data_IF_804967202394
#
_entry.id   IF_804967202394
#
_cell.length_a   1.000
_cell.length_b   1.000
_cell.length_c   1.000
_cell.angle_alpha   90.00
_cell.angle_beta   90.00
_cell.angle_gamma   90.00
#
_symmetry.space_group_name_H-M   'P 1'
#
loop_
_entity.id
_entity.type
_entity.pdbx_description
1 polymer ?
#
# COMPACT_ATOMS: atom_id res chain seq x y z
N UNK A 1 0.72 7.90 -6.38
CA UNK A 1 1.60 9.04 -6.72
C UNK A 1 0.92 10.29 -5.70
N UNK A 2 0.95 10.38 -4.41
CA UNK A 2 0.28 11.66 -3.86
C UNK A 2 1.55 12.69 -4.09
N UNK A 3 1.29 13.95 -4.72
CA UNK A 3 2.51 15.05 -4.82
C UNK A 3 1.80 15.81 -3.87
N UNK A 4 1.96 15.83 -3.03
CA UNK A 4 1.20 16.52 -1.64
C UNK A 4 2.27 17.97 -1.64
N UNK A 5 3.52 18.34 -2.05
CA UNK A 5 3.79 19.73 -2.54
C UNK A 5 3.70 20.14 -3.57
N UNK A 6 2.23 20.08 -4.39
CA UNK A 6 1.63 20.60 -5.45
C UNK A 6 0.32 21.55 -4.21
N UNK A 7 0.50 22.48 -4.66
CA UNK A 7 -0.10 23.83 -3.51
C UNK A 7 -1.48 23.13 -3.23
N UNK A 8 -1.88 23.22 -4.47
CA UNK A 8 -3.53 22.85 -4.38
C UNK A 8 -3.50 21.63 -3.74
N UNK A 9 -3.03 20.30 -3.92
CA UNK A 9 -3.18 19.13 -3.02
C UNK A 9 -2.72 19.17 -1.56
N UNK A 10 -2.21 19.63 -1.11
CA UNK A 10 -1.13 20.42 -0.11
C UNK A 10 -2.45 20.74 0.48
N UNK A 11 -2.70 22.39 0.38
CA UNK A 11 -4.38 22.70 0.62
C UNK A 11 -5.91 21.90 0.77
N UNK A 12 -5.83 20.87 -0.10
CA UNK A 12 -7.01 20.33 0.14
C UNK A 12 -6.72 19.73 1.21
N UNK A 13 -6.07 18.72 1.41
CA UNK A 13 -5.39 17.71 2.54
C UNK A 13 -5.35 18.67 3.72
N UNK A 14 -5.01 19.78 4.11
CA UNK A 14 -4.98 20.74 5.42
C UNK A 14 -5.72 21.26 5.49
N UNK A 15 -7.27 21.44 4.71
CA UNK A 15 -8.26 21.43 4.64
C UNK A 15 -9.28 20.35 5.24
N UNK A 16 -8.42 18.63 5.22
CA UNK A 16 -9.77 17.74 5.61
C UNK A 16 -10.30 17.21 4.02
N UNK A 17 -10.09 18.12 2.73
CA UNK A 17 -11.08 17.11 1.87
C UNK A 17 -10.03 16.52 1.10
N UNK A 18 -8.98 15.76 1.60
CA UNK A 18 -7.85 14.89 1.04
C UNK A 18 -8.05 13.78 2.32
N UNK A 19 -8.60 12.68 2.09
CA UNK A 19 -8.49 11.74 3.04
C UNK A 19 -7.83 10.21 2.29
N UNK A 20 -6.94 9.42 3.24
CA UNK A 20 -5.86 8.69 2.98
C UNK A 20 -6.03 7.19 3.89
N UNK A 21 -6.89 6.55 4.47
CA UNK A 21 -6.72 5.40 5.71
C UNK A 21 -7.20 4.72 4.97
N UNK A 22 -6.67 3.51 6.27
CA UNK A 22 -6.18 2.48 5.89
C UNK A 22 -5.27 1.54 4.80
N UNK A 23 -4.35 2.28 4.48
CA UNK A 23 -3.22 2.14 3.54
C UNK A 23 -2.08 1.79 4.45
N UNK A 24 -1.75 0.48 3.68
CA UNK A 24 -0.39 -0.19 3.97
C UNK A 24 0.52 -0.26 3.39
N UNK A 25 1.98 0.66 3.62
CA UNK A 25 2.86 0.43 2.40
C UNK A 25 4.10 -0.54 3.49
N UNK A 26 4.61 -1.39 2.58
CA UNK A 26 5.28 -2.87 3.11
C UNK A 26 6.66 -2.72 2.13
N UNK A 27 8.20 -3.00 2.84
CA UNK A 27 9.62 -2.70 1.62
C UNK A 27 9.59 -1.84 1.57
N UNK A 28 8.93 -0.81 1.06
CA UNK A 28 9.29 0.51 0.80
C UNK A 28 9.71 2.12 1.11
N UNK A 29 9.86 1.75 2.27
CA UNK A 29 10.41 2.93 2.93
C UNK A 29 12.19 2.52 2.81
N UNK A 30 12.56 4.00 2.84
CA UNK A 30 14.44 4.14 2.56
C UNK A 30 15.00 3.11 3.11
N UNK A 31 14.53 2.04 4.31
CA UNK A 31 15.09 1.04 4.58
C UNK A 31 14.01 -0.16 4.51
N UNK A 32 13.45 -0.19 3.40
CA UNK A 32 13.04 -1.62 3.31
C UNK A 32 13.72 -2.14 2.13
N UNK A 33 12.83 -3.59 1.92
CA UNK A 33 13.26 -4.55 1.00
C UNK A 33 13.37 -3.93 -0.52
N UNK A 34 12.11 -3.30 -0.49
CA UNK A 34 11.96 -3.12 -2.14
C UNK A 34 13.09 -1.94 -3.07
N UNK A 35 14.29 -2.64 -3.88
CA UNK A 35 15.19 -1.65 -4.06
C UNK A 35 15.07 -0.63 -4.68
N UNK A 36 13.34 -0.52 -5.01
CA UNK A 36 12.78 0.99 -5.86
C UNK A 36 12.56 2.06 -4.66
N UNK A 37 12.28 1.60 -3.40
CA UNK A 37 11.78 2.40 -1.93
C UNK A 37 11.25 3.91 -2.63
N UNK A 38 10.18 3.55 -3.09
CA UNK A 38 8.72 4.14 -3.82
C UNK A 38 7.90 5.19 -2.48
N UNK A 39 8.51 5.12 -1.34
CA UNK A 39 7.99 5.86 -0.35
C UNK A 39 9.52 6.53 0.25
N UNK A 40 9.18 7.87 0.57
CA UNK A 40 10.47 8.30 0.81
C UNK A 40 10.10 9.60 2.07
N UNK A 41 10.64 9.84 3.87
CA UNK A 41 10.43 10.56 4.42
C UNK A 41 10.99 11.83 4.60
N UNK A 42 12.20 11.60 3.69
CA UNK A 42 12.89 12.95 3.47
C UNK A 42 12.23 14.25 2.72
N UNK A 43 12.59 15.67 3.36
CA UNK A 43 12.11 16.63 2.76
C UNK A 43 12.94 16.48 1.49
N UNK A 44 11.99 17.07 0.59
CA UNK A 44 12.47 16.70 -1.08
C UNK A 44 12.17 17.84 -1.38
N UNK A 45 13.11 18.81 -2.49
CA UNK A 45 12.81 19.72 -3.18
C UNK A 45 12.14 19.25 -4.58
N UNK A 46 11.56 19.15 -4.79
CA UNK A 46 10.63 18.31 -5.93
C UNK A 46 11.31 18.95 -7.35
N UNK A 47 11.75 20.43 -7.71
CA UNK A 47 12.09 21.59 -8.18
C UNK A 47 13.45 20.99 -8.72
N UNK A 48 14.29 20.72 -7.97
CA UNK A 48 15.58 20.55 -8.13
C UNK A 48 16.00 19.11 -8.08
N UNK A 49 15.03 18.02 -7.93
CA UNK A 49 15.09 16.67 -7.64
C UNK A 49 16.02 16.31 -6.63
N UNK A 50 16.15 16.90 -5.67
CA UNK A 50 17.35 16.59 -4.80
C UNK A 50 16.75 16.89 -3.18
N UNK A 51 16.91 15.59 -2.54
CA UNK A 51 16.96 15.87 -0.76
C UNK A 51 16.98 17.12 -0.06
N UNK A 52 16.39 18.16 0.47
CA UNK A 52 16.46 19.31 0.71
C UNK A 52 17.05 19.10 2.42
N UNK A 53 16.64 17.96 3.42
CA UNK A 53 17.09 17.85 4.44
C UNK A 53 16.58 15.99 4.86
N UNK A 54 17.60 15.34 5.06
CA UNK A 54 17.36 14.12 5.13
C UNK A 54 16.94 13.43 7.02
N UNK A 55 16.86 14.82 7.32
CA UNK A 55 16.69 14.46 9.02
C UNK A 55 15.25 14.89 9.58
N UNK A 56 14.14 15.77 8.08
CA UNK A 56 12.86 16.14 8.39
C UNK A 56 11.87 15.32 7.68
N UNK A 57 11.20 14.91 8.33
CA UNK A 57 10.08 14.27 7.20
C UNK A 57 9.18 15.28 6.50
N UNK A 58 8.89 14.74 5.05
CA UNK A 58 8.50 15.47 4.55
C UNK A 58 6.63 15.78 4.80
N UNK A 59 5.82 17.14 3.96
CA UNK A 59 4.31 17.26 4.46
C UNK A 59 3.70 15.83 3.78
N UNK A 60 4.07 14.75 3.19
CA UNK A 60 3.61 14.24 2.37
C UNK A 60 3.64 12.75 3.24
N UNK A 61 4.81 12.43 4.09
CA UNK A 61 4.78 11.74 5.20
C UNK A 61 4.11 11.98 6.17
N UNK A 62 4.24 12.78 6.71
CA UNK A 62 3.52 13.59 8.02
C UNK A 62 2.09 13.33 8.05
N UNK A 63 1.66 13.87 6.56
CA UNK A 63 0.22 13.91 6.16
C UNK A 63 -0.50 12.16 6.40
N UNK A 64 0.24 11.11 5.66
CA UNK A 64 0.14 9.65 5.59
C UNK A 64 0.00 9.68 6.81
N UNK A 65 1.69 9.23 7.85
CA UNK A 65 1.00 8.79 9.01
C UNK A 65 -0.16 9.35 9.83
N UNK A 66 -0.13 10.52 9.77
CA UNK A 66 -1.53 11.02 10.83
C UNK A 66 -2.66 10.68 10.50
N UNK A 67 -2.53 9.97 9.12
CA UNK A 67 -4.24 9.28 8.63
C UNK A 67 -4.51 8.10 9.68
N UNK A 68 -5.86 7.79 9.81
CA UNK A 68 -6.50 6.81 10.40
C UNK A 68 -6.05 5.61 9.95
N UNK A 69 -5.34 4.48 10.75
CA UNK A 69 -5.52 3.46 10.27
C UNK A 69 -4.33 3.09 8.96
N UNK A 70 -3.62 4.07 8.65
CA UNK A 70 -2.57 3.79 8.27
C UNK A 70 -1.47 3.05 8.60
N UNK A 71 -0.57 2.48 7.93
CA UNK A 71 0.76 1.94 8.39
C UNK A 71 1.94 1.63 7.45
N UNK A 72 3.07 1.43 8.30
CA UNK A 72 4.39 1.39 7.30
C UNK A 72 5.04 0.18 7.59
N UNK A 73 5.52 -0.56 7.11
CA UNK A 73 6.22 -2.07 7.73
C UNK A 73 7.24 -1.59 6.78
N UNK A 74 8.44 -2.21 7.45
CA UNK A 74 10.05 -2.18 7.18
C UNK A 74 10.04 -3.54 5.65
N UNK A 75 9.32 -4.66 6.05
CA UNK A 75 9.56 -5.73 4.84
C UNK A 75 7.81 -5.90 4.12
N UNK A 76 8.44 -6.32 3.23
CA UNK A 76 7.12 -6.81 2.16
C UNK A 76 6.00 -8.53 3.44
N UNK A 77 7.42 -9.16 3.75
CA UNK A 77 7.01 -10.22 4.38
C UNK A 77 6.22 -10.12 5.91
N UNK A 78 6.72 -8.92 6.24
CA UNK A 78 5.71 -8.30 7.10
C UNK A 78 4.17 -8.43 7.10
N UNK A 79 3.79 -8.62 5.67
CA UNK A 79 2.13 -8.66 5.78
C UNK A 79 1.47 -9.82 5.44
N UNK A 80 2.71 -10.92 5.71
CA UNK A 80 2.37 -12.07 5.32
C UNK A 80 1.13 -12.98 4.75
N UNK A 81 1.86 -12.10 3.29
CA UNK A 81 0.79 -13.22 2.14
C UNK A 81 1.92 -14.45 1.77
N UNK A 82 0.81 -14.93 1.17
CA UNK A 82 0.99 -16.28 0.73
C UNK A 82 2.79 -17.04 -0.40
N UNK A 83 2.31 -15.26 -0.99
CA UNK A 83 3.33 -15.21 -2.14
C UNK A 83 3.72 -13.42 -2.27
N UNK A 84 4.49 -13.19 -1.61
CA UNK A 84 4.70 -11.52 -1.52
C UNK A 84 5.37 -11.55 -2.59
N UNK A 85 6.28 -12.01 -3.17
CA UNK A 85 7.14 -11.96 -3.99
C UNK A 85 7.26 -11.36 -5.37
N UNK A 86 7.45 -10.63 -6.46
CA UNK A 86 6.82 -10.67 -7.76
C UNK A 86 7.39 -11.90 -8.39
N UNK A 87 6.21 -12.25 -9.53
CA UNK A 87 6.09 -13.43 -9.89
C UNK A 87 7.58 -14.16 -10.40
N UNK A 88 8.01 -14.77 -10.07
CA UNK A 88 9.36 -15.41 -10.57
C UNK A 88 9.05 -17.16 -10.48
N UNK A 89 8.85 -17.61 -11.79
CA UNK A 89 8.18 -19.11 -11.77
C UNK A 89 7.40 -19.43 -12.11
N UNK A 90 7.02 -20.47 -11.89
CA UNK A 90 5.59 -21.10 -12.44
C UNK A 90 4.25 -20.90 -11.02
N UNK A 91 4.20 -20.43 -10.47
CA UNK A 91 3.10 -20.77 -10.05
C UNK A 91 2.30 -19.00 -10.04
N UNK A 92 1.08 -19.41 -10.10
CA UNK A 92 0.24 -18.59 -10.12
C UNK A 92 0.24 -17.60 -8.57
N UNK A 93 0.60 -16.12 -8.64
CA UNK A 93 0.69 -15.48 -7.22
C UNK A 93 -0.45 -15.85 -6.85
N UNK A 94 0.00 -16.19 -5.61
CA UNK A 94 -1.17 -16.26 -4.64
C UNK A 94 -0.83 -14.83 -3.28
N UNK A 95 -1.36 -13.85 -3.14
CA UNK A 95 -1.52 -12.84 -2.71
C UNK A 95 -2.68 -12.77 -0.99
N UNK A 96 -3.12 -14.11 -1.10
CA UNK A 96 -3.90 -14.52 -0.15
C UNK A 96 -3.36 -13.97 1.24
N UNK A 97 -3.93 -13.15 1.99
CA UNK A 97 -3.39 -13.45 3.98
C UNK A 97 -3.28 -14.53 4.28
N UNK A 98 -2.36 -14.56 5.09
CA UNK A 98 -2.28 -16.03 5.75
C UNK A 98 -2.73 -15.70 7.37
N UNK A 99 -2.94 -16.58 8.18
CA UNK A 99 -2.99 -16.69 9.61
C UNK A 99 -2.18 -15.92 10.20
N UNK A 100 -2.71 -14.73 10.75
CA UNK A 100 -1.54 -13.62 11.73
C UNK A 100 -0.92 -12.83 10.58
N UNK A 101 -1.40 -12.41 9.73
CA UNK A 101 -1.30 -11.38 8.82
C UNK A 101 -1.94 -10.12 9.63
N UNK A 102 -1.41 -8.82 9.43
CA UNK A 102 -2.17 -7.40 9.73
C UNK A 102 -3.37 -7.01 8.78
N UNK A 103 -3.11 -7.49 7.93
CA UNK A 103 -4.35 -7.48 6.64
C UNK A 103 -5.76 -7.83 7.33
N UNK A 104 -5.74 -8.59 8.13
CA UNK A 104 -6.78 -9.37 8.51
C UNK A 104 -7.75 -8.93 9.56
N UNK A 105 -9.00 -8.53 10.12
CA UNK A 105 -9.42 -7.66 10.82
C UNK A 105 -9.18 -6.05 11.03
N UNK A 106 -8.37 -5.49 10.01
CA UNK A 106 -7.70 -4.23 9.67
C UNK A 106 -8.57 -3.09 9.09
N UNK A 107 -9.62 -3.95 8.24
CA UNK A 107 -10.60 -2.98 7.26
C UNK A 107 -11.73 -2.16 8.09
N UNK A 108 -11.80 -0.91 8.20
CA UNK A 108 -12.42 0.25 8.55
C UNK A 108 -13.56 0.76 7.73
N UNK A 109 -14.94 0.95 8.00
CA UNK A 109 -15.49 1.70 7.54
C UNK A 109 -16.14 2.65 7.92
N UNK A 110 -15.71 3.38 8.91
CA UNK A 110 -16.18 4.36 10.25
C UNK A 110 -16.52 5.69 8.97
N UNK A 111 -16.02 5.94 8.52
CA UNK A 111 -16.10 7.20 7.53
C UNK A 111 -17.80 7.35 6.88
N UNK A 112 -17.87 7.89 6.70
CA UNK A 112 -19.48 8.48 6.81
C UNK A 112 -20.06 8.14 5.04
N UNK A 113 -18.45 8.18 4.32
CA UNK A 113 -18.14 8.30 2.31
C UNK A 113 -18.60 6.59 2.70
N UNK A 114 -18.23 5.63 3.50
CA UNK A 114 -18.19 4.28 3.24
C UNK A 114 -19.66 3.89 3.77
N UNK A 115 -20.20 4.08 4.68
CA UNK A 115 -21.49 3.44 4.93
C UNK A 115 -22.37 2.91 4.47
N UNK A 116 -22.86 2.93 3.45
CA UNK A 116 -24.02 2.61 2.28
C UNK A 116 -23.39 1.89 1.22
N UNK A 117 -22.76 1.97 0.67
CA UNK A 117 -22.48 1.55 -1.18
C UNK A 117 -21.36 0.40 -1.19
N UNK A 118 -20.30 0.04 -0.12
CA UNK A 118 -19.54 -0.92 0.25
C UNK A 118 -19.86 -2.13 0.88
N UNK A 119 -19.51 -2.88 0.38
CA UNK A 119 -19.16 -4.50 1.13
C UNK A 119 -18.33 -4.54 2.23
N UNK A 120 -18.85 -4.76 3.18
CA UNK A 120 -17.78 -4.44 4.32
C UNK A 120 -16.74 -5.85 4.63
N UNK A 121 -15.77 -5.58 4.75
CA UNK A 121 -15.11 -6.27 4.46
C UNK A 121 -14.37 -6.43 5.88
N UNK A 122 -13.86 -7.20 6.54
CA UNK A 122 -12.89 -7.24 7.57
C UNK A 122 -11.59 -7.07 7.54
N UNK A 123 -10.97 -7.19 6.25
CA UNK A 123 -9.55 -7.07 5.97
C UNK A 123 -9.50 -6.16 5.19
N UNK A 124 -7.97 -5.57 4.54
CA UNK A 124 -7.03 -4.63 4.17
C UNK A 124 -6.86 -5.61 2.71
N UNK A 125 -7.28 -4.57 1.68
CA UNK A 125 -6.49 -5.52 0.32
C UNK A 125 -7.67 -6.06 -0.38
N UNK A 126 -7.46 -6.77 -1.58
CA UNK A 126 -8.41 -7.18 -2.13
C UNK A 126 -8.28 -9.25 -2.16
N UNK A 127 -7.96 -9.42 -0.85
CA UNK A 127 -8.37 -10.82 -0.69
C UNK A 127 -8.40 -11.49 0.63
N UNK A 128 -8.89 -12.21 0.78
CA UNK A 128 -9.36 -12.67 2.46
C UNK A 128 -8.59 -14.02 2.28
N UNK A 129 -8.38 -14.53 3.29
CA UNK A 129 -7.82 -15.83 3.77
C UNK A 129 -8.75 -17.00 3.31
N UNK A 130 -8.02 -18.16 2.39
CA UNK A 130 -8.13 -18.98 1.40
C UNK A 130 -8.96 -18.69 0.41
N UNK A 131 -9.04 -17.28 -0.08
CA UNK A 131 -9.71 -17.11 -0.97
C UNK A 131 -8.99 -16.20 -2.22
N UNK A 132 -8.40 -16.94 -3.18
CA UNK A 132 -7.45 -16.24 -3.99
C UNK A 132 -8.51 -16.25 -5.78
N UNK A 133 -9.17 -15.24 -5.61
CA UNK A 133 -10.26 -15.09 -7.20
C UNK A 133 -8.99 -15.15 -8.28
N UNK A 134 -8.19 -14.75 -8.15
CA UNK A 134 -7.23 -14.62 -9.55
C UNK A 134 -6.96 -16.18 -10.15
N UNK A 135 -7.38 -17.37 -9.24
CA UNK A 135 -7.11 -18.65 -9.55
C UNK A 135 -8.51 -19.05 -10.80
N UNK A 136 -7.61 -19.05 -12.00
CA UNK A 136 -8.24 -19.64 -13.08
C UNK A 136 -8.88 -18.31 -13.85
N UNK A 137 -8.81 -17.52 -13.53
CA UNK A 137 -8.86 -16.48 -14.61
C UNK A 137 -7.81 -15.76 -15.41
N UNK A 138 -6.33 -15.95 -14.66
CA UNK A 138 -5.10 -15.22 -14.98
C UNK A 138 -4.11 -16.82 -15.51
N UNK A 139 -3.72 -16.18 -16.79
CA UNK A 139 -2.10 -17.00 -17.47
C UNK A 139 -1.23 -16.20 -16.79
N UNK A 140 0.11 -16.95 -16.18
CA UNK A 140 0.76 -16.35 -15.50
C UNK A 140 1.98 -17.14 -16.30
N UNK A 141 1.85 -17.90 -16.95
CA UNK A 141 3.14 -18.94 -17.87
C UNK A 141 2.21 -19.22 -19.19
N UNK A 142 1.98 -18.36 -19.92
CA UNK A 142 1.65 -18.29 -21.60
C UNK A 142 2.63 -18.66 -22.15
N UNK A 143 3.83 -18.61 -21.89
CA UNK A 143 4.86 -18.53 -22.71
C UNK A 143 4.72 -20.52 -22.73
N UNK A 144 4.35 -21.09 -21.59
CA UNK A 144 4.86 -22.40 -21.28
C UNK A 144 3.07 -22.79 -21.34
N UNK A 145 2.21 -22.63 -22.18
CA UNK A 145 0.77 -23.05 -21.81
C UNK A 145 1.54 -24.15 -23.65
N UNK A 146 0.92 -25.71 -23.35
CA UNK A 146 0.77 -26.13 -24.36
C UNK A 146 0.12 -26.11 -25.55
N UNK A 147 0.11 -25.86 -26.53
CA UNK A 147 -0.72 -26.03 -28.03
C UNK A 147 -1.64 -27.24 -28.35
#
# INVERSE_FOLDING_TARGET
IIDAEKRNTQEYAKAGNLKLQNIYFAGMGVTGSDANKRYTDDLYDAAKKSVIDATKESYSSTFFKAQAGNRLFAETSDLKLTSAGLISGSNAPAFVPEVGSPLLGAASFQDVLLSSWFEKVTYIGAFSTGNNWLQGWTEFEHNNAEN
#
